data_IF_403057418383
#
_entry.id   IF_403057418383
#
_cell.length_a   1.000
_cell.length_b   1.000
_cell.length_c   1.000
_cell.angle_alpha   90.00
_cell.angle_beta   90.00
_cell.angle_gamma   90.00
#
_symmetry.space_group_name_H-M   'P 1'
#
loop_
_entity.id
_entity.type
_entity.pdbx_description
1 polymer ?
#
# COMPACT_ATOMS: atom_id res chain seq x y z
N UNK A 1 41.27 36.71 -15.03
CA UNK A 1 40.63 37.15 -14.20
C UNK A 1 39.02 37.40 -14.83
N UNK A 2 37.95 37.26 -14.40
CA UNK A 2 36.53 37.70 -14.73
C UNK A 2 36.45 39.23 -14.06
N UNK A 3 35.89 39.85 -14.82
CA UNK A 3 35.67 41.16 -14.22
C UNK A 3 34.50 41.27 -13.09
N UNK A 4 34.89 42.06 -12.03
CA UNK A 4 34.03 41.72 -10.71
C UNK A 4 32.40 41.89 -11.37
N UNK A 5 31.71 41.54 -11.01
CA UNK A 5 30.12 41.74 -10.85
C UNK A 5 29.93 43.08 -10.79
N UNK A 6 28.97 44.06 -11.64
CA UNK A 6 28.71 45.51 -11.60
C UNK A 6 27.19 45.17 -11.12
N UNK A 7 26.41 44.40 -11.35
CA UNK A 7 24.93 44.45 -11.13
C UNK A 7 24.78 44.17 -9.36
N UNK A 8 24.02 44.63 -8.59
CA UNK A 8 23.88 43.97 -7.04
C UNK A 8 23.13 42.37 -6.98
N UNK A 9 22.85 41.85 -8.36
CA UNK A 9 22.21 40.92 -8.05
C UNK A 9 23.68 39.95 -9.11
N UNK A 10 24.60 40.35 -9.30
CA UNK A 10 25.76 39.32 -9.75
C UNK A 10 26.42 39.25 -8.37
N UNK A 11 26.28 40.55 -7.45
CA UNK A 11 27.30 40.34 -6.06
C UNK A 11 26.70 39.47 -5.45
N UNK A 12 25.59 39.40 -5.08
CA UNK A 12 24.74 38.56 -4.43
C UNK A 12 25.08 37.07 -4.89
N UNK A 13 25.02 36.49 -6.18
CA UNK A 13 25.20 35.13 -6.68
C UNK A 13 27.07 34.77 -6.72
N UNK A 14 27.41 36.27 -6.72
CA UNK A 14 29.18 35.58 -6.32
C UNK A 14 29.51 35.24 -5.16
N UNK A 15 28.70 36.14 -3.72
CA UNK A 15 28.60 35.67 -2.38
C UNK A 15 28.10 33.68 -2.28
N UNK A 16 26.70 33.29 -3.17
CA UNK A 16 26.06 32.35 -2.83
C UNK A 16 26.50 31.48 -3.71
N UNK A 17 27.86 30.89 -4.10
CA UNK A 17 28.34 30.31 -5.00
C UNK A 17 28.91 29.05 -4.52
N UNK A 18 28.76 27.75 -5.18
CA UNK A 18 29.01 26.51 -4.75
C UNK A 18 30.47 26.36 -4.82
N UNK A 19 31.12 27.45 -5.36
CA UNK A 19 32.72 27.88 -5.82
C UNK A 19 33.38 28.79 -4.53
N UNK A 20 32.29 28.91 -3.47
CA UNK A 20 33.12 30.23 -2.58
C UNK A 20 32.78 29.18 -1.10
N UNK A 21 34.55 28.73 -1.11
CA UNK A 21 35.05 27.68 -0.15
C UNK A 21 34.69 28.24 1.31
N UNK A 22 34.76 29.55 1.66
CA UNK A 22 34.23 30.27 2.66
C UNK A 22 33.06 29.66 3.12
N UNK A 23 32.08 29.55 2.68
CA UNK A 23 30.38 29.06 2.76
C UNK A 23 30.45 28.09 2.16
N UNK A 24 30.84 27.21 1.57
CA UNK A 24 30.61 25.50 1.69
C UNK A 24 31.11 25.49 3.29
N UNK A 25 32.73 25.63 3.64
CA UNK A 25 32.98 25.06 4.87
C UNK A 25 32.15 25.48 5.90
N UNK A 26 31.55 26.65 6.05
CA UNK A 26 30.64 26.96 7.14
C UNK A 26 29.59 26.20 6.97
N UNK A 27 29.13 25.89 5.54
CA UNK A 27 27.61 24.92 5.89
C UNK A 27 28.10 23.37 6.08
N UNK A 28 29.79 22.52 5.60
CA UNK A 28 29.70 21.51 5.85
C UNK A 28 29.97 21.41 7.83
N UNK A 29 30.53 22.14 8.43
CA UNK A 29 30.41 22.43 9.37
C UNK A 29 29.05 22.53 10.84
N UNK A 30 27.92 23.00 9.57
CA UNK A 30 26.79 22.84 10.32
C UNK A 30 26.46 21.75 10.25
N UNK A 31 26.01 21.23 8.72
CA UNK A 31 25.58 19.42 8.72
C UNK A 31 26.30 18.83 9.96
N UNK A 32 27.78 18.51 9.97
CA UNK A 32 28.40 17.88 11.48
C UNK A 32 27.84 18.14 12.60
N UNK A 33 27.39 19.37 12.84
CA UNK A 33 26.92 19.80 14.38
C UNK A 33 25.23 18.88 14.30
N UNK A 34 24.54 18.99 13.10
CA UNK A 34 23.21 18.84 12.97
C UNK A 34 23.33 17.13 13.51
N UNK A 35 24.40 16.30 13.39
CA UNK A 35 23.97 14.79 13.90
C UNK A 35 23.34 14.14 12.85
N UNK A 36 23.57 12.89 13.22
CA UNK A 36 22.64 11.93 12.52
C UNK A 36 23.59 11.22 11.18
N UNK A 37 22.66 11.51 10.38
CA UNK A 37 22.98 10.99 8.85
C UNK A 37 24.33 11.48 8.33
N UNK A 38 24.48 12.94 8.88
CA UNK A 38 26.02 13.70 8.26
C UNK A 38 27.48 13.48 8.68
N UNK A 39 26.73 12.78 10.34
CA UNK A 39 27.80 11.91 11.19
C UNK A 39 28.81 11.02 10.25
N UNK A 40 27.72 9.85 9.25
CA UNK A 40 28.15 8.89 8.59
C UNK A 40 28.74 8.99 7.11
N UNK A 41 29.33 10.65 6.80
CA UNK A 41 29.83 11.03 5.61
C UNK A 41 31.15 11.15 6.22
N UNK A 42 31.92 11.23 5.10
CA UNK A 42 33.44 11.61 5.18
C UNK A 42 33.49 13.18 4.90
N UNK A 43 34.31 13.52 4.51
CA UNK A 43 34.99 15.06 4.56
C UNK A 43 34.50 15.16 3.41
N UNK A 44 34.33 14.77 2.49
CA UNK A 44 34.24 14.77 0.91
C UNK A 44 32.74 14.86 0.79
N UNK A 45 32.42 13.82 1.30
CA UNK A 45 30.90 13.65 1.20
C UNK A 45 30.01 14.81 1.89
N UNK A 46 30.76 15.32 2.84
CA UNK A 46 30.13 16.81 3.59
C UNK A 46 29.94 17.81 2.74
N UNK A 47 31.44 17.82 2.14
CA UNK A 47 31.70 19.03 1.45
C UNK A 47 30.73 19.43 -0.07
N UNK A 48 30.25 17.82 -0.64
CA UNK A 48 30.06 18.07 -1.60
C UNK A 48 28.39 17.67 -1.71
N UNK A 49 28.01 17.58 -0.42
CA UNK A 49 26.59 17.67 0.00
C UNK A 49 26.65 19.22 0.19
N UNK A 50 27.32 20.10 1.04
CA UNK A 50 27.25 21.23 1.32
C UNK A 50 27.28 22.04 0.08
N UNK A 51 28.03 22.01 -0.94
CA UNK A 51 28.56 22.72 -2.49
C UNK A 51 27.10 22.39 -3.36
N UNK A 52 26.42 21.17 -2.88
CA UNK A 52 25.58 20.60 -4.12
C UNK A 52 23.81 21.61 -2.84
N UNK A 53 23.90 22.14 -1.64
CA UNK A 53 22.73 22.78 -1.27
C UNK A 53 22.62 24.09 -1.83
N UNK A 54 23.98 24.59 -2.03
CA UNK A 54 24.30 26.10 -1.97
C UNK A 54 24.37 26.15 -3.80
N UNK A 55 24.67 25.52 -4.68
CA UNK A 55 24.30 25.10 -6.10
C UNK A 55 22.32 25.01 -6.16
N UNK A 56 21.81 24.61 -5.40
CA UNK A 56 20.30 24.68 -5.46
C UNK A 56 19.95 25.77 -5.18
N UNK A 57 20.66 26.45 -3.84
CA UNK A 57 20.22 27.44 -3.33
C UNK A 57 20.30 29.00 -4.49
N UNK A 58 21.40 28.99 -5.00
CA UNK A 58 21.77 29.57 -6.27
C UNK A 58 21.14 29.68 -7.62
N UNK A 59 20.81 28.49 -8.03
CA UNK A 59 19.93 28.36 -9.36
C UNK A 59 18.08 28.72 -8.35
N UNK A 60 17.81 28.58 -7.46
CA UNK A 60 16.86 29.02 -7.03
C UNK A 60 16.38 30.80 -7.10
N UNK A 61 17.81 31.49 -6.87
CA UNK A 61 18.32 32.79 -6.78
C UNK A 61 17.90 32.82 -8.55
N UNK A 62 18.79 32.29 -9.09
CA UNK A 62 18.68 32.91 -10.88
C UNK A 62 17.26 32.89 -11.22
N UNK A 63 16.27 31.50 -10.54
CA UNK A 63 14.80 31.22 -11.14
C UNK A 63 14.24 32.78 -10.47
N UNK A 64 15.00 32.82 -9.05
CA UNK A 64 13.91 34.45 -8.76
C UNK A 64 14.11 35.45 -9.39
N UNK A 65 14.73 35.55 -10.61
CA UNK A 65 14.61 36.47 -11.74
C UNK A 65 14.12 35.78 -12.98
N UNK A 66 13.22 34.74 -13.18
CA UNK A 66 12.24 34.66 -13.83
C UNK A 66 11.31 33.94 -13.28
N UNK A 67 9.54 34.17 -14.16
CA UNK A 67 8.57 33.86 -13.66
C UNK A 67 8.29 32.46 -13.09
N UNK A 68 8.07 32.30 -12.24
CA UNK A 68 7.73 31.30 -11.13
C UNK A 68 6.66 29.86 -12.00
N UNK A 69 6.22 30.51 -13.19
CA UNK A 69 5.71 29.79 -13.68
C UNK A 69 6.45 28.52 -14.79
N UNK A 70 7.59 28.56 -15.20
CA UNK A 70 9.10 27.79 -15.40
C UNK A 70 9.17 27.08 -15.06
N UNK A 71 9.34 27.10 -13.49
CA UNK A 71 10.02 25.85 -12.53
C UNK A 71 10.06 24.99 -12.56
N UNK A 72 8.55 24.68 -12.94
CA UNK A 72 8.12 22.66 -13.11
C UNK A 72 8.94 21.93 -13.75
N UNK A 73 10.23 22.08 -14.55
CA UNK A 73 10.41 21.48 -15.57
C UNK A 73 11.59 20.83 -15.06
N UNK A 74 12.43 21.26 -13.82
CA UNK A 74 13.31 20.89 -13.50
C UNK A 74 14.16 20.23 -12.16
N UNK A 75 13.28 19.94 -11.17
CA UNK A 75 13.60 18.84 -10.07
C UNK A 75 13.03 17.63 -10.21
N UNK A 76 14.22 16.79 -11.05
CA UNK A 76 13.91 15.56 -10.86
C UNK A 76 14.94 14.94 -9.41
N UNK A 77 14.23 14.84 -8.23
CA UNK A 77 15.14 14.59 -7.07
C UNK A 77 16.31 13.04 -7.49
N UNK A 78 17.80 13.85 -7.08
CA UNK A 78 18.64 12.46 -7.51
C UNK A 78 17.69 11.23 -6.48
N UNK A 79 18.38 9.91 -6.90
CA UNK A 79 17.74 9.06 -5.98
C UNK A 79 17.89 8.05 -5.04
N UNK A 80 18.07 9.01 -4.15
CA UNK A 80 18.07 8.66 -2.82
C UNK A 80 17.03 8.43 -1.81
N UNK A 81 17.03 7.53 -2.28
CA UNK A 81 15.38 6.50 -1.88
C UNK A 81 14.92 6.58 -0.33
N UNK A 82 16.13 7.27 0.49
CA UNK A 82 15.73 6.57 2.49
C UNK A 82 16.18 7.66 3.26
N UNK A 83 16.22 9.02 2.84
CA UNK A 83 16.56 9.99 3.97
C UNK A 83 15.02 10.43 4.27
N UNK A 84 15.20 11.01 6.10
CA UNK A 84 14.06 10.90 6.41
C UNK A 84 13.69 12.32 6.28
N UNK A 85 12.18 12.82 5.55
CA UNK A 85 11.98 14.48 4.95
C UNK A 85 12.27 15.57 6.56
N UNK A 86 12.38 15.12 7.88
CA UNK A 86 12.61 16.03 8.69
C UNK A 86 14.00 16.50 9.04
N UNK A 87 15.14 15.96 8.09
CA UNK A 87 16.38 16.07 7.88
C UNK A 87 16.54 17.28 6.44
N UNK A 88 15.54 17.45 6.10
CA UNK A 88 15.48 18.27 4.50
C UNK A 88 14.68 19.69 5.65
N UNK A 89 13.56 19.39 6.38
CA UNK A 89 13.17 20.92 7.57
C UNK A 89 14.29 21.20 8.30
N UNK A 90 15.07 20.32 9.27
CA UNK A 90 15.92 20.65 9.93
C UNK A 90 17.25 21.48 8.89
N UNK A 91 17.47 21.15 7.65
CA UNK A 91 18.60 21.94 6.72
C UNK A 91 17.50 23.03 6.36
N UNK A 92 16.57 23.25 6.19
CA UNK A 92 16.09 24.68 5.59
C UNK A 92 16.16 25.50 6.59
N UNK A 93 15.77 25.20 7.90
CA UNK A 93 15.91 25.86 8.76
C UNK A 93 17.76 26.32 9.58
N UNK A 94 18.32 25.67 9.59
CA UNK A 94 19.67 25.94 9.48
C UNK A 94 20.20 26.36 8.45
N UNK A 95 20.07 26.38 7.43
CA UNK A 95 20.22 27.16 5.77
C UNK A 95 19.66 28.55 6.37
N UNK A 96 18.85 29.01 6.53
CA UNK A 96 18.37 30.48 7.33
C UNK A 96 18.94 30.81 7.86
N UNK A 97 19.69 30.35 8.94
CA UNK A 97 20.11 30.73 10.35
C UNK A 97 21.90 30.99 9.56
N UNK A 98 22.16 30.42 8.93
CA UNK A 98 23.69 30.47 8.19
C UNK A 98 23.85 31.20 7.25
N UNK A 99 22.85 31.46 6.38
CA UNK A 99 22.93 32.70 5.20
C UNK A 99 22.38 34.11 5.96
N UNK A 100 21.44 34.13 7.14
CA UNK A 100 22.07 35.06 7.96
C UNK A 100 22.80 35.45 8.75
N UNK A 101 23.47 34.83 9.03
CA UNK A 101 24.82 34.72 9.79
C UNK A 101 25.70 35.33 9.15
N UNK A 102 26.22 34.98 7.48
CA UNK A 102 27.40 34.81 6.72
C UNK A 102 26.85 36.19 6.27
N UNK A 103 25.47 36.51 5.60
CA UNK A 103 25.04 37.82 4.79
C UNK A 103 25.06 39.08 5.60
N UNK A 104 25.20 39.14 7.11
CA UNK A 104 25.12 39.69 8.25
C UNK A 104 27.19 40.06 8.59
N UNK A 105 27.62 39.14 8.08
CA UNK A 105 29.41 39.19 8.49
C UNK A 105 29.67 39.84 6.94
N UNK A 106 29.48 39.24 6.01
CA UNK A 106 30.05 39.65 4.67
C UNK A 106 29.44 40.62 3.51
N UNK A 107 27.78 41.43 4.16
CA UNK A 107 27.70 42.28 3.25
C UNK A 107 28.55 44.04 3.01
N UNK A 108 28.62 44.28 1.98
CA UNK A 108 29.26 45.34 2.44
C UNK A 108 29.07 46.55 3.49
N UNK A 109 27.68 46.50 3.05
CA UNK A 109 26.65 47.59 3.83
C UNK A 109 25.14 46.92 4.10
N UNK A 110 24.24 47.62 5.06
CA UNK A 110 23.68 46.62 6.04
C UNK A 110 22.34 47.18 4.86
N UNK A 111 22.72 48.25 3.90
CA UNK A 111 21.36 48.08 3.01
C UNK A 111 21.16 46.24 1.94
N UNK A 112 22.45 45.93 1.87
CA UNK A 112 22.93 44.84 1.00
C UNK A 112 22.30 43.63 1.59
N UNK A 113 22.54 43.51 2.80
CA UNK A 113 22.12 42.83 3.91
C UNK A 113 20.67 42.39 3.71
N UNK A 114 19.80 43.64 3.95
CA UNK A 114 18.12 43.57 3.97
C UNK A 114 17.64 43.40 2.67
N UNK A 115 18.65 43.87 1.50
CA UNK A 115 17.73 43.34 0.12
C UNK A 115 18.43 41.75 -0.15
N UNK A 116 19.33 41.28 0.33
CA UNK A 116 19.25 39.87 0.13
C UNK A 116 18.87 39.17 1.19
N UNK A 117 18.07 39.64 2.41
CA UNK A 117 17.50 38.98 3.10
C UNK A 117 15.74 39.00 2.46
N UNK A 118 15.30 39.99 2.13
CA UNK A 118 14.31 40.37 1.20
C UNK A 118 14.03 38.78 -0.09
N UNK A 119 15.05 38.61 -0.94
CA UNK A 119 15.33 37.90 -1.92
C UNK A 119 15.12 36.33 -1.63
N UNK A 120 15.66 35.81 -0.22
CA UNK A 120 16.44 34.84 0.40
C UNK A 120 15.16 34.18 1.33
N UNK A 121 13.79 35.37 1.58
CA UNK A 121 12.93 35.09 2.73
C UNK A 121 12.15 34.20 1.88
N UNK A 122 11.44 34.48 0.89
CA UNK A 122 10.33 34.07 0.50
C UNK A 122 10.46 32.79 -0.19
N UNK A 123 11.93 32.46 -1.08
CA UNK A 123 12.52 31.58 -1.56
C UNK A 123 12.82 30.38 -0.31
N UNK A 124 12.91 30.31 0.26
CA UNK A 124 13.14 29.88 1.71
C UNK A 124 11.77 29.09 2.45
N UNK A 125 10.99 30.44 2.49
CA UNK A 125 9.30 29.73 2.94
C UNK A 125 8.70 28.89 1.02
N UNK A 126 8.95 29.21 0.25
CA UNK A 126 8.70 28.26 -0.62
C UNK A 126 8.71 26.71 -0.36
N UNK A 127 10.74 26.48 -0.28
CA UNK A 127 10.95 25.39 0.34
C UNK A 127 10.54 24.66 1.38
N UNK A 128 10.50 25.26 2.21
CA UNK A 128 9.90 25.16 3.44
C UNK A 128 8.40 24.60 3.06
N UNK A 129 7.39 25.19 2.41
CA UNK A 129 6.53 24.92 2.09
C UNK A 129 6.26 23.77 1.12
N UNK A 130 7.04 23.26 0.43
CA UNK A 130 7.09 22.17 -0.50
C UNK A 130 7.30 20.89 0.42
N UNK A 131 8.91 21.18 1.13
CA UNK A 131 8.59 20.12 2.13
C UNK A 131 7.92 19.89 3.00
N UNK A 132 7.11 20.99 3.45
CA UNK A 132 5.48 20.62 4.50
C UNK A 132 4.95 19.97 3.71
N UNK A 133 4.44 20.25 2.27
CA UNK A 133 3.72 19.56 1.54
C UNK A 133 3.95 17.93 0.91
N UNK A 134 5.23 17.94 0.58
CA UNK A 134 5.90 16.44 0.76
C UNK A 134 5.48 15.63 1.72
N UNK A 135 5.71 16.06 3.28
CA UNK A 135 5.47 15.49 4.66
C UNK A 135 4.21 15.03 4.44
N UNK A 136 2.81 16.30 4.73
CA UNK A 136 1.75 15.70 4.75
C UNK A 136 1.03 14.85 3.10
N UNK A 137 1.79 15.12 2.28
CA UNK A 137 1.37 13.68 1.33
C UNK A 137 2.35 12.24 1.70
N UNK A 138 3.51 12.17 2.36
CA UNK A 138 4.06 11.08 2.76
C UNK A 138 3.06 10.77 3.69
N UNK A 139 2.60 11.63 4.74
CA UNK A 139 2.14 11.28 5.62
C UNK A 139 0.56 10.85 5.93
N UNK A 140 0.14 11.29 5.16
CA UNK A 140 -1.06 10.71 4.11
C UNK A 140 -1.22 8.75 3.82
N UNK A 141 0.01 8.89 3.15
CA UNK A 141 0.23 7.61 2.36
C UNK A 141 0.66 6.32 3.58
N UNK A 142 1.01 7.10 4.18
CA UNK A 142 1.81 6.16 5.58
C UNK A 142 0.75 5.57 6.42
N UNK A 143 -0.34 6.76 6.80
CA UNK A 143 -1.13 6.90 7.61
C UNK A 143 -2.81 6.09 7.09
N UNK A 144 -2.84 5.87 5.69
CA UNK A 144 -3.47 5.04 5.00
C UNK A 144 -3.24 4.18 5.08
N UNK A 145 -2.13 3.24 4.72
CA UNK A 145 -1.08 2.23 5.09
C UNK A 145 -1.58 1.33 6.36
N UNK A 146 -1.46 2.53 7.11
CA UNK A 146 -1.77 2.34 8.98
C UNK A 146 -3.18 2.02 8.98
N UNK A 147 -3.88 2.86 8.18
CA UNK A 147 -5.26 2.35 8.16
C UNK A 147 -6.18 0.81 7.68
N UNK A 148 -5.51 0.94 6.44
CA UNK A 148 -6.21 -0.51 5.57
C UNK A 148 -5.40 -1.71 6.72
N UNK A 149 -3.91 -1.85 7.03
CA UNK A 149 -3.16 -2.76 7.92
C UNK A 149 -4.67 -3.18 9.34
N UNK A 150 -4.65 -2.21 9.95
CA UNK A 150 -5.68 -2.16 11.26
C UNK A 150 -6.86 -2.71 10.68
N UNK A 151 -7.80 -2.42 9.52
CA UNK A 151 -9.12 -2.42 9.03
C UNK A 151 -8.78 -4.29 8.67
N UNK A 152 -8.11 -4.44 7.56
CA UNK A 152 -7.47 -6.23 7.52
C UNK A 152 -7.44 -6.95 8.72
N UNK A 153 -6.45 -6.69 9.96
CA UNK A 153 -6.00 -7.49 10.66
C UNK A 153 -7.11 -7.42 12.30
N UNK A 154 -8.03 -7.06 11.85
CA UNK A 154 -9.10 -6.77 12.89
C UNK A 154 -10.57 -7.20 12.25
N UNK A 155 -10.31 -7.66 11.34
CA UNK A 155 -11.95 -7.99 10.96
C UNK A 155 -12.28 -9.76 11.19
N UNK A 156 -13.16 -9.38 12.25
CA UNK A 156 -13.49 -11.34 11.93
C UNK A 156 -14.73 -11.62 10.83
N UNK A 157 -15.08 -10.87 9.82
CA UNK A 157 -15.78 -10.88 8.86
C UNK A 157 -15.04 -10.35 8.02
N UNK A 158 -13.82 -11.02 6.91
CA UNK A 158 -12.82 -10.42 5.83
C UNK A 158 -13.81 -9.44 4.79
N UNK A 159 -15.09 -10.17 4.31
CA UNK A 159 -15.44 -9.39 2.94
C UNK A 159 -16.44 -7.95 3.64
N UNK A 160 -16.70 -7.74 4.83
CA UNK A 160 -16.17 -6.27 5.63
C UNK A 160 -15.57 -5.52 5.47
N UNK A 161 -14.42 -6.30 5.81
CA UNK A 161 -13.10 -5.73 5.56
C UNK A 161 -12.14 -4.91 4.31
N UNK A 162 -12.77 -5.74 4.05
CA UNK A 162 -12.52 -5.30 2.41
C UNK A 162 -13.65 -4.33 1.77
N UNK A 163 -14.91 -4.67 1.72
CA UNK A 163 -15.87 -3.15 1.71
C UNK A 163 -14.82 -1.87 2.58
N UNK A 164 -14.40 -2.23 3.54
CA UNK A 164 -14.19 -0.62 4.40
C UNK A 164 -12.82 -0.25 3.82
N UNK A 165 -11.91 -1.01 3.82
CA UNK A 165 -10.81 -0.86 2.24
C UNK A 165 -10.89 0.04 0.94
N UNK A 166 -12.10 -0.83 0.49
CA UNK A 166 -12.10 -0.42 -0.90
C UNK A 166 -12.93 1.01 -1.05
N UNK A 167 -13.78 1.44 0.38
CA UNK A 167 -14.29 2.54 0.39
C UNK A 167 -13.50 3.94 1.00
N UNK A 168 -12.09 3.11 1.95
CA UNK A 168 -10.82 4.21 2.15
C UNK A 168 -10.21 4.26 1.27
N UNK A 169 -9.51 3.70 0.13
CA UNK A 169 -9.36 3.58 -1.20
C UNK A 169 -9.70 4.33 -2.07
N UNK A 170 -10.89 3.94 -2.57
CA UNK A 170 -11.61 5.13 -3.59
C UNK A 170 -11.78 6.85 -2.79
N UNK A 171 -12.20 6.85 -1.52
CA UNK A 171 -11.84 8.10 -1.08
C UNK A 171 -10.96 9.00 -1.37
N UNK A 172 -9.81 7.82 -1.19
CA UNK A 172 -8.25 8.32 -1.12
C UNK A 172 -7.52 8.78 -2.37
N UNK A 173 -8.08 7.99 -3.15
CA UNK A 173 -8.05 8.68 -5.12
C UNK A 173 -8.74 8.97 -5.77
N UNK A 174 -9.98 9.87 -4.93
CA UNK A 174 -11.19 10.75 -5.30
C UNK A 174 -12.16 9.97 -6.46
N UNK A 175 -11.58 8.63 -6.77
CA UNK A 175 -12.46 7.16 -7.81
C UNK A 175 -13.54 7.61 -7.29
N UNK A 176 -14.91 7.45 -8.29
CA UNK A 176 -16.46 7.62 -8.36
C UNK A 176 -16.59 6.25 -8.12
N UNK A 177 -15.86 5.13 -7.95
CA UNK A 177 -15.75 3.49 -7.54
C UNK A 177 -14.23 3.23 -7.22
N UNK A 178 -14.38 2.27 -6.47
CA UNK A 178 -13.24 0.98 -6.41
C UNK A 178 -13.92 -0.48 -5.59
N UNK A 179 -12.98 -1.30 -6.35
CA UNK A 179 -13.75 -2.69 -6.23
C UNK A 179 -12.34 -3.67 -6.29
N UNK A 180 -12.72 -4.95 -5.14
CA UNK A 180 -11.93 -5.61 -4.99
C UNK A 180 -12.02 -7.06 -5.35
N UNK A 181 -11.38 -7.53 -6.65
CA UNK A 181 -11.77 -8.80 -6.77
C UNK A 181 -11.07 -10.20 -6.70
N UNK A 182 -11.86 -11.06 -6.18
CA UNK A 182 -10.67 -12.48 -5.99
C UNK A 182 -10.59 -12.99 -7.13
N UNK A 183 -9.58 -13.93 -7.60
CA UNK A 183 -9.53 -14.76 -8.43
C UNK A 183 -9.79 -16.31 -8.03
N UNK A 184 -10.90 -16.24 -8.61
CA UNK A 184 -11.56 -17.99 -8.12
C UNK A 184 -11.62 -18.98 -9.21
N UNK A 185 -11.07 -20.16 -9.35
CA UNK A 185 -11.55 -21.13 -10.09
C UNK A 185 -11.27 -20.82 -11.98
N UNK A 186 -10.60 -19.63 -11.97
CA UNK A 186 -10.48 -19.16 -13.15
C UNK A 186 -12.22 -18.14 -13.91
N UNK A 187 -12.46 -17.49 -12.46
CA UNK A 187 -13.17 -16.33 -13.14
C UNK A 187 -12.73 -15.41 -11.42
N UNK A 188 -13.40 -13.63 -12.09
CA UNK A 188 -13.11 -12.84 -10.64
C UNK A 188 -14.73 -12.73 -10.00
N UNK A 189 -14.30 -12.86 -8.75
CA UNK A 189 -15.61 -12.66 -7.66
C UNK A 189 -15.33 -11.16 -7.41
N UNK A 190 -16.24 -10.21 -7.30
CA UNK A 190 -16.39 -9.10 -6.27
C UNK A 190 -16.25 -9.84 -4.59
N UNK A 191 -14.76 -9.04 -4.06
CA UNK A 191 -14.90 -9.77 -2.45
C UNK A 191 -15.18 -8.21 -1.99
N UNK A 192 -15.01 -7.29 -2.58
CA UNK A 192 -15.36 -5.98 -1.53
C UNK A 192 -15.51 -4.94 -2.35
N UNK A 193 -16.64 -4.26 -2.23
CA UNK A 193 -16.72 -2.74 -3.07
C UNK A 193 -16.63 -1.65 -1.87
N UNK A 194 -16.60 -0.33 -2.86
CA UNK A 194 -16.73 0.77 -2.57
C UNK A 194 -18.36 0.78 -2.22
N UNK A 195 -18.92 1.83 -1.42
CA UNK A 195 -20.57 2.22 -1.18
C UNK A 195 -20.94 2.49 -2.75
N UNK A 196 -20.60 2.89 -3.29
CA UNK A 196 -21.05 3.25 -4.93
C UNK A 196 -20.81 1.99 -5.84
N UNK A 197 -20.18 0.73 -5.49
CA UNK A 197 -20.42 -0.14 -6.44
C UNK A 197 -22.39 -0.53 -6.10
N UNK A 198 -22.94 -0.47 -5.27
CA UNK A 198 -24.05 -1.15 -5.06
C UNK A 198 -25.31 0.00 -5.70
N UNK A 199 -24.50 1.13 -6.41
CA UNK A 199 -25.61 2.06 -7.00
C UNK A 199 -25.55 1.85 -8.80
N UNK A 200 -24.49 0.59 -8.74
CA UNK A 200 -23.94 0.52 -10.58
C UNK A 200 -24.91 -0.97 -11.12
N UNK A 201 -25.47 -1.15 -10.05
CA UNK A 201 -26.28 -2.54 -10.39
C UNK A 201 -25.30 -3.94 -10.56
N UNK A 202 -23.84 -3.63 -10.28
CA UNK A 202 -23.08 -4.67 -10.27
C UNK A 202 -23.54 -5.38 -8.73
N UNK A 203 -24.20 -6.99 -8.78
CA UNK A 203 -24.48 -7.07 -7.65
C UNK A 203 -23.15 -8.06 -6.89
N UNK A 204 -23.53 -7.49 -5.92
CA UNK A 204 -22.45 -8.69 -4.90
C UNK A 204 -22.17 -9.74 -5.02
N UNK A 205 -22.74 -10.57 -5.92
CA UNK A 205 -22.13 -11.66 -6.19
C UNK A 205 -21.82 -11.83 -7.99
N UNK A 206 -21.11 -10.54 -8.18
CA UNK A 206 -20.88 -10.53 -10.10
C UNK A 206 -19.78 -11.66 -9.79
N UNK A 207 -19.79 -12.37 -11.33
CA UNK A 207 -18.80 -13.38 -11.09
C UNK A 207 -18.73 -13.39 -12.79
N UNK A 208 -17.22 -13.44 -13.36
CA UNK A 208 -17.15 -12.94 -15.05
C UNK A 208 -15.67 -14.12 -14.54
N UNK A 209 -16.48 -15.00 -15.89
CA UNK A 209 -14.98 -16.39 -16.61
C UNK A 209 -14.26 -15.30 -17.27
N UNK A 210 -12.34 -15.34 -16.98
CA UNK A 210 -11.28 -15.11 -16.99
C UNK A 210 -11.28 -15.17 -18.74
N UNK A 211 -11.50 -16.23 -19.16
CA UNK A 211 -11.80 -16.82 -20.84
C UNK A 211 -11.81 -15.79 -21.54
N UNK A 212 -12.87 -14.97 -20.97
CA UNK A 212 -13.88 -13.78 -21.94
C UNK A 212 -13.00 -12.53 -21.76
N UNK A 213 -11.52 -12.00 -21.01
CA UNK A 213 -11.24 -11.15 -21.02
C UNK A 213 -10.02 -10.95 -21.17
N UNK A 214 -9.64 -10.73 -22.41
CA UNK A 214 -8.46 -10.27 -22.99
C UNK A 214 -7.56 -9.32 -21.81
N UNK A 215 -8.17 -8.19 -21.39
CA UNK A 215 -7.71 -6.90 -20.23
C UNK A 215 -7.36 -7.87 -18.99
N UNK A 216 -8.03 -9.17 -18.34
CA UNK A 216 -7.03 -9.65 -17.46
C UNK A 216 -5.82 -9.95 -17.74
N UNK A 217 -5.69 -10.61 -18.82
CA UNK A 217 -4.20 -11.19 -19.24
C UNK A 217 -3.08 -10.09 -19.87
N UNK A 218 -3.84 -9.19 -20.19
CA UNK A 218 -3.28 -7.69 -20.31
C UNK A 218 -2.97 -6.78 -18.89
N UNK A 219 -3.07 -7.76 -17.94
CA UNK A 219 -3.02 -6.65 -16.02
C UNK A 219 -1.15 -7.59 -16.02
N UNK A 220 -0.73 -6.45 -15.91
CA UNK A 220 1.09 -6.85 -15.63
C UNK A 220 1.06 -7.09 -14.11
N UNK A 221 2.18 -7.99 -13.60
CA UNK A 221 1.62 -8.11 -12.39
C UNK A 221 2.49 -7.25 -11.75
N UNK A 222 3.20 -6.32 -12.11
CA UNK A 222 4.39 -5.21 -11.75
C UNK A 222 3.53 -3.81 -11.80
N UNK A 223 2.55 -3.63 -12.87
CA UNK A 223 2.52 -2.22 -13.31
C UNK A 223 0.75 -1.92 -12.86
N UNK A 224 0.48 -0.26 -12.57
CA UNK A 224 -0.90 0.48 -13.02
C UNK A 224 -1.16 0.71 -14.20
N UNK A 225 -2.47 0.05 -14.54
CA UNK A 225 -2.66 -0.37 -16.17
C UNK A 225 -3.85 0.95 -15.86
N UNK A 226 -4.27 1.90 -16.68
CA UNK A 226 -5.11 2.68 -17.04
C UNK A 226 -5.67 2.65 -18.53
N UNK A 227 -6.74 2.48 -18.23
CA UNK A 227 -7.73 2.09 -19.56
C UNK A 227 -8.65 2.95 -20.20
N UNK A 228 -9.25 3.45 -20.84
CA UNK A 228 -10.34 3.80 -21.54
C UNK A 228 -11.29 3.08 -21.97
N UNK A 229 -12.53 2.71 -21.61
CA UNK A 229 -13.65 1.48 -21.81
C UNK A 229 -14.22 1.88 -23.18
N UNK A 230 -14.32 1.07 -24.02
CA UNK A 230 -14.86 1.29 -24.99
C UNK A 230 -16.71 1.56 -24.73
N UNK A 231 -17.54 1.54 -25.78
CA UNK A 231 -18.74 2.16 -25.60
C UNK A 231 -19.48 0.57 -25.82
N UNK A 232 -18.63 -0.02 -26.74
CA UNK A 232 -18.89 -1.71 -27.05
C UNK A 232 -18.49 -2.56 -25.75
N UNK A 233 -18.01 -2.26 -24.71
CA UNK A 233 -17.30 -3.32 -24.19
C UNK A 233 -18.19 -4.27 -23.87
N UNK A 234 -18.52 -5.40 -23.66
CA UNK A 234 -19.37 -6.65 -22.50
C UNK A 234 -18.55 -6.81 -21.47
N UNK A 235 -19.63 -8.12 -20.71
CA UNK A 235 -19.26 -8.00 -19.23
C UNK A 235 -19.00 -7.10 -18.08
N UNK A 236 -17.80 -6.98 -16.93
CA UNK A 236 -17.84 -5.78 -16.16
C UNK A 236 -17.60 -4.68 -17.21
N UNK A 237 -16.63 -4.76 -17.93
CA UNK A 237 -16.56 -3.33 -18.62
C UNK A 237 -17.76 -3.21 -18.94
N UNK A 238 -18.53 -3.73 -19.81
CA UNK A 238 -19.81 -3.05 -20.59
C UNK A 238 -21.06 -2.58 -19.24
N UNK A 239 -21.11 -3.31 -17.89
CA UNK A 239 -21.56 -3.50 -16.88
C UNK A 239 -21.08 -1.37 -16.49
N UNK A 240 -19.80 -1.36 -16.27
CA UNK A 240 -19.68 -0.36 -15.91
C UNK A 240 -19.79 1.03 -17.16
N UNK A 241 -19.54 0.55 -18.29
CA UNK A 241 -20.09 2.07 -19.08
C UNK A 241 -21.43 2.47 -19.21
N UNK A 242 -22.55 0.96 -18.71
CA UNK A 242 -23.75 0.94 -18.79
C UNK A 242 -24.16 2.07 -17.61
N UNK A 243 -23.21 1.73 -16.25
CA UNK A 243 -23.28 2.87 -15.35
C UNK A 243 -22.43 3.94 -15.14
N UNK A 244 -22.26 4.32 -16.58
CA UNK A 244 -21.58 5.97 -17.03
C UNK A 244 -20.09 5.78 -16.91
N UNK A 245 -19.30 5.15 -16.61
CA UNK A 245 -17.87 4.84 -16.20
C UNK A 245 -17.07 5.13 -17.44
N UNK A 246 -16.30 5.85 -17.78
CA UNK A 246 -15.47 5.90 -18.86
C UNK A 246 -14.03 5.72 -18.74
N UNK A 247 -13.58 5.56 -17.89
CA UNK A 247 -12.14 5.11 -17.39
C UNK A 247 -11.96 4.14 -16.36
N UNK A 248 -11.05 3.21 -16.68
CA UNK A 248 -10.59 2.30 -15.32
C UNK A 248 -8.67 2.26 -15.07
N UNK A 249 -9.23 2.34 -13.78
CA UNK A 249 -7.25 1.40 -13.69
C UNK A 249 -7.58 0.50 -12.45
N UNK A 250 -6.36 -0.40 -12.94
CA UNK A 250 -6.40 -1.75 -12.19
C UNK A 250 -4.52 -2.35 -12.09
N UNK A 251 -4.84 -2.85 -10.73
CA UNK A 251 -3.54 -3.10 -10.36
C UNK A 251 -3.60 -4.97 -10.23
N UNK A 252 -2.91 -5.77 -10.34
CA UNK A 252 -3.40 -7.30 -9.89
C UNK A 252 -2.33 -6.83 -8.63
N UNK A 253 -3.22 -8.43 -7.92
CA UNK A 253 -3.02 -8.56 -6.51
C UNK A 253 -2.16 -9.69 -6.31
N UNK A 254 -0.92 -9.73 -6.27
CA UNK A 254 0.02 -11.15 -6.29
C UNK A 254 0.26 -11.09 -5.02
N UNK A 255 0.06 -12.23 -4.53
CA UNK A 255 0.80 -12.89 -3.29
C UNK A 255 1.59 -13.83 -3.58
N UNK A 256 2.54 -14.33 -2.91
CA UNK A 256 3.69 -15.71 -3.33
C UNK A 256 4.07 -16.21 -4.63
N UNK A 257 3.79 -14.57 -5.55
CA UNK A 257 4.02 -14.93 -6.99
C UNK A 257 2.87 -15.35 -7.89
N UNK A 258 1.57 -15.18 -7.26
CA UNK A 258 0.69 -15.82 -7.83
C UNK A 258 -0.62 -14.63 -7.48
N UNK A 259 -1.15 -14.46 -8.95
CA UNK A 259 -2.10 -13.72 -9.11
C UNK A 259 -4.03 -14.21 -8.22
N UNK A 260 -3.75 -13.45 -6.87
CA UNK A 260 -4.93 -13.82 -6.38
C UNK A 260 -6.27 -13.08 -6.18
N UNK A 261 -5.77 -12.08 -6.85
CA UNK A 261 -7.04 -10.59 -7.22
C UNK A 261 -6.92 -9.67 -8.16
N UNK A 262 -7.95 -8.73 -8.52
CA UNK A 262 -7.53 -7.53 -8.87
C UNK A 262 -7.83 -6.15 -7.85
N UNK A 263 -7.18 -5.22 -7.60
CA UNK A 263 -7.68 -3.30 -7.46
C UNK A 263 -8.44 -2.80 -8.67
N UNK A 264 -9.61 -2.51 -8.39
CA UNK A 264 -10.25 -1.91 -9.78
C UNK A 264 -10.47 -0.66 -9.30
N UNK A 265 -10.22 0.73 -10.00
CA UNK A 265 -10.58 1.92 -9.29
C UNK A 265 -11.49 2.36 -11.08
N UNK A 266 -13.24 2.99 -11.09
CA UNK A 266 -13.31 3.68 -12.73
C UNK A 266 -14.17 5.08 -11.93
N UNK A 267 -13.74 5.77 -13.27
CA UNK A 267 -13.96 7.17 -13.10
C UNK A 267 -15.16 7.38 -14.21
N UNK A 268 -16.35 8.26 -13.77
CA UNK A 268 -16.90 9.01 -15.02
C UNK A 268 -15.99 10.14 -15.86
N UNK A 269 -15.37 10.90 -14.74
CA UNK A 269 -14.56 12.28 -15.56
C UNK A 269 -13.39 11.63 -16.52
N UNK A 270 -12.67 10.90 -16.27
CA UNK A 270 -11.61 10.21 -16.63
C UNK A 270 -10.22 11.18 -16.18
N UNK A 271 -10.18 11.42 -14.83
CA UNK A 271 -8.68 11.70 -14.39
C UNK A 271 -8.13 10.34 -13.49
N UNK A 272 -8.81 9.52 -13.69
CA UNK A 272 -8.00 8.02 -13.25
C UNK A 272 -6.49 8.31 -11.91
N UNK A 273 -6.49 7.62 -11.49
CA UNK A 273 -5.66 7.19 -10.20
C UNK A 273 -4.22 7.98 -10.63
N UNK A 274 -4.03 9.02 -10.22
CA UNK A 274 -3.18 9.81 -10.60
C UNK A 274 -1.70 9.24 -10.34
N UNK A 275 -0.79 9.92 -10.75
CA UNK A 275 0.79 9.24 -10.62
C UNK A 275 1.31 8.81 -9.32
N UNK A 276 1.19 9.89 -8.37
CA UNK A 276 1.32 9.98 -7.13
C UNK A 276 1.00 8.91 -5.74
N UNK A 277 -0.39 8.46 -6.59
CA UNK A 277 -1.26 7.55 -5.58
C UNK A 277 -0.82 5.99 -6.29
N UNK A 278 -0.40 5.96 -7.97
CA UNK A 278 0.14 4.70 -8.29
C UNK A 278 1.03 3.85 -7.17
N UNK A 279 2.28 4.84 -7.23
CA UNK A 279 3.13 4.61 -6.32
C UNK A 279 3.30 3.70 -5.12
N UNK A 280 1.46 4.49 -4.28
CA UNK A 280 1.47 3.79 -3.06
C UNK A 280 0.32 2.65 -3.47
N UNK A 281 -0.31 2.88 -4.31
CA UNK A 281 -0.81 0.85 -4.89
C UNK A 281 0.19 0.10 -4.91
N UNK A 282 1.54 0.18 -5.33
CA UNK A 282 2.42 0.01 -5.34
C UNK A 282 2.99 -1.05 -3.96
N UNK A 283 3.12 -0.18 -2.66
CA UNK A 283 2.75 -0.63 -1.27
C UNK A 283 1.57 -1.11 -0.97
N UNK A 284 0.39 -1.09 -1.06
CA UNK A 284 -0.57 -1.42 -0.88
C UNK A 284 -1.28 -2.73 -0.95
N UNK A 285 -0.77 -3.12 -2.61
CA UNK A 285 -1.37 -4.23 -3.36
C UNK A 285 -0.66 -5.30 -2.52
N UNK A 286 0.81 -5.29 -2.41
CA UNK A 286 1.38 -6.80 -1.35
C UNK A 286 0.20 -6.55 -0.24
N UNK A 287 -0.09 -6.03 0.38
CA UNK A 287 -0.54 -6.16 2.06
C UNK A 287 -1.81 -6.61 1.97
N UNK A 288 -2.75 -6.13 0.91
CA UNK A 288 -4.19 -6.45 0.38
C UNK A 288 -4.30 -7.78 -0.06
N UNK A 289 -3.14 -8.15 -0.77
CA UNK A 289 -3.06 -9.69 -1.80
C UNK A 289 -3.30 -10.74 -0.70
N UNK A 290 -2.22 -10.37 0.12
CA UNK A 290 -1.54 -10.98 1.45
C UNK A 290 -2.79 -11.58 1.87
N UNK A 291 -3.98 -10.37 2.39
CA UNK A 291 -4.85 -11.13 3.34
C UNK A 291 -5.90 -11.25 2.35
N UNK A 292 -6.05 -11.20 1.43
CA UNK A 292 -6.82 -11.77 0.38
C UNK A 292 -6.62 -13.37 0.16
N UNK A 293 -5.44 -13.55 0.21
CA UNK A 293 -5.24 -14.78 -0.26
C UNK A 293 -5.53 -15.85 1.04
N UNK A 294 -5.71 -14.83 1.89
CA UNK A 294 -5.62 -15.80 3.69
C UNK A 294 -7.05 -15.78 3.89
N UNK A 295 -7.71 -15.05 3.54
CA UNK A 295 -9.47 -14.86 3.56
C UNK A 295 -9.85 -15.71 2.80
N UNK A 296 -9.45 -16.18 1.32
CA UNK A 296 -10.30 -16.72 0.33
C UNK A 296 -9.37 -18.50 1.10
N UNK A 297 -8.38 -18.55 1.55
CA UNK A 297 -7.81 -19.86 2.24
C UNK A 297 -8.62 -20.12 3.86
N UNK A 298 -9.26 -19.74 4.19
CA UNK A 298 -9.57 -19.52 5.24
C UNK A 298 -11.31 -20.04 4.76
N UNK A 299 -12.47 -19.71 3.80
CA UNK A 299 -13.19 -19.49 3.43
C UNK A 299 -13.65 -20.88 2.45
N UNK A 300 -12.10 -21.13 1.75
CA UNK A 300 -12.16 -22.53 1.26
C UNK A 300 -11.97 -23.63 2.34
N UNK A 301 -11.80 -23.51 3.88
CA UNK A 301 -11.49 -24.07 4.49
C UNK A 301 -12.84 -24.85 5.36
N UNK A 302 -13.31 -23.41 5.64
CA UNK A 302 -14.70 -23.69 6.32
C UNK A 302 -15.57 -24.26 5.08
N UNK A 303 -15.52 -24.39 4.20
CA UNK A 303 -16.22 -25.07 3.12
C UNK A 303 -16.26 -26.03 3.09
N UNK A 304 -14.92 -26.24 3.21
CA UNK A 304 -14.37 -27.85 2.99
C UNK A 304 -14.78 -28.68 4.30
N UNK A 305 -14.49 -28.25 5.22
CA UNK A 305 -15.34 -28.43 6.83
C UNK A 305 -16.63 -28.63 6.52
N UNK A 306 -17.73 -27.67 6.36
CA UNK A 306 -18.99 -27.87 6.08
C UNK A 306 -19.21 -29.40 5.13
N UNK A 307 -18.40 -29.52 4.12
CA UNK A 307 -18.74 -30.21 3.18
C UNK A 307 -18.31 -31.99 3.68
N UNK A 308 -17.78 -31.78 4.55
CA UNK A 308 -17.12 -33.30 5.19
C UNK A 308 -18.47 -32.98 6.46
N UNK A 309 -18.94 -32.12 6.57
CA UNK A 309 -19.78 -32.09 7.97
C UNK A 309 -21.34 -32.84 7.45
N UNK A 310 -21.17 -32.22 6.18
CA UNK A 310 -22.61 -32.97 5.04
C UNK A 310 -22.45 -34.01 4.97
N UNK A 311 -21.47 -34.57 3.96
CA UNK A 311 -20.89 -36.21 3.95
C UNK A 311 -21.44 -36.75 4.79
N UNK A 312 -20.38 -36.50 6.23
CA UNK A 312 -20.73 -37.64 7.32
C UNK A 312 -21.79 -37.85 7.79
N UNK A 313 -23.02 -36.64 8.03
CA UNK A 313 -24.40 -36.83 8.36
C UNK A 313 -25.17 -37.55 6.98
N UNK A 314 -24.75 -37.22 5.68
CA UNK A 314 -25.82 -37.81 4.58
C UNK A 314 -25.03 -39.30 4.76
N UNK A 315 -24.25 -39.53 5.23
CA UNK A 315 -23.85 -41.52 5.19
C UNK A 315 -24.68 -42.30 5.47
N UNK A 316 -24.91 -43.36 5.03
CA UNK A 316 -25.91 -44.28 4.97
C UNK A 316 -25.29 -45.40 6.18
N UNK A 317 -24.03 -45.33 6.28
CA UNK A 317 -23.48 -45.86 7.58
C UNK A 317 -23.48 -45.06 8.94
N UNK A 318 -23.32 -46.06 9.79
CA UNK A 318 -23.71 -45.40 11.15
C UNK A 318 -22.20 -45.10 11.23
N UNK A 319 -22.33 -43.54 11.38
CA UNK A 319 -20.56 -43.48 11.61
C UNK A 319 -20.31 -42.25 13.24
N UNK A 320 -18.97 -43.02 13.74
CA UNK A 320 -18.53 -41.73 14.91
C UNK A 320 -17.28 -41.93 14.80
N UNK A 321 -16.96 -40.04 14.96
CA UNK A 321 -15.80 -39.51 15.31
C UNK A 321 -15.44 -39.73 16.76
N UNK A 322 -13.55 -40.41 16.50
CA UNK A 322 -13.32 -40.41 17.67
C UNK A 322 -11.84 -39.56 18.26
N UNK A 323 -12.06 -39.29 19.38
CA UNK A 323 -10.73 -38.15 19.99
C UNK A 323 -9.62 -39.89 19.73
N UNK A 324 -8.39 -39.23 20.47
CA UNK A 324 -7.11 -39.61 20.46
C UNK A 324 -7.13 -41.01 21.79
N UNK A 325 -7.66 -40.46 22.81
CA UNK A 325 -8.20 -41.72 23.49
C UNK A 325 -9.92 -42.58 23.57
N UNK A 326 -10.34 -42.46 21.87
CA UNK A 326 -11.64 -43.29 21.76
C UNK A 326 -12.53 -42.95 22.37
N UNK A 327 -12.68 -41.81 22.46
CA UNK A 327 -14.35 -41.38 22.98
C UNK A 327 -14.85 -40.92 21.96
N UNK A 328 -15.83 -40.87 22.03
CA UNK A 328 -16.60 -40.34 20.70
C UNK A 328 -16.88 -38.61 21.05
N UNK A 329 -16.89 -38.49 19.70
CA UNK A 329 -16.96 -36.38 19.83
C UNK A 329 -17.94 -36.25 18.59
N UNK A 330 -18.29 -36.79 18.17
CA UNK A 330 -19.41 -36.90 16.55
C UNK A 330 -19.98 -37.79 16.59
N UNK A 331 -21.57 -38.01 15.92
CA UNK A 331 -22.03 -39.21 15.56
C UNK A 331 -23.05 -38.56 14.40
N UNK A 332 -23.10 -39.07 12.86
CA UNK A 332 -24.00 -38.94 12.01
C UNK A 332 -25.68 -39.03 12.31
N UNK A 333 -26.22 -38.02 11.84
CA UNK A 333 -28.06 -38.68 11.74
C UNK A 333 -28.31 -40.14 11.73
N UNK A 334 -27.63 -41.37 10.70
CA UNK A 334 -27.68 -42.45 11.02
C UNK A 334 -27.74 -43.02 12.43
N UNK A 335 -26.43 -42.63 12.74
CA UNK A 335 -26.29 -43.51 14.27
C UNK A 335 -27.34 -42.83 14.99
N UNK A 336 -27.28 -41.74 15.72
CA UNK A 336 -28.69 -41.14 16.03
C UNK A 336 -29.88 -41.95 16.19
N UNK A 337 -30.27 -42.25 14.92
CA UNK A 337 -31.57 -42.64 14.47
C UNK A 337 -31.91 -44.18 14.91
N UNK A 338 -30.56 -44.53 14.45
CA UNK A 338 -30.25 -46.32 14.92
C UNK A 338 -30.30 -46.49 16.27
N UNK A 339 -29.23 -46.19 16.75
CA UNK A 339 -28.69 -46.38 18.32
C UNK A 339 -30.15 -45.19 19.11
N UNK A 340 -30.04 -44.84 18.99
CA UNK A 340 -31.44 -44.20 20.08
C UNK A 340 -31.03 -42.94 20.56
N UNK A 341 -30.46 -42.43 20.79
CA UNK A 341 -29.53 -41.53 22.03
C UNK A 341 -28.92 -40.55 20.86
N UNK A 342 -29.80 -39.42 20.60
CA UNK A 342 -28.89 -38.16 20.70
C UNK A 342 -28.26 -37.45 21.91
N UNK A 343 -27.15 -37.21 21.91
CA UNK A 343 -26.18 -36.24 22.74
C UNK A 343 -26.16 -37.31 24.32
N UNK A 344 -26.28 -38.43 24.64
CA UNK A 344 -25.72 -39.31 25.87
C UNK A 344 -24.65 -40.07 25.09
N UNK A 345 -24.18 -40.24 24.36
CA UNK A 345 -23.06 -40.76 24.09
C UNK A 345 -21.79 -40.22 23.94
N UNK A 346 -21.50 -38.93 23.68
CA UNK A 346 -20.42 -37.66 23.47
C UNK A 346 -19.52 -38.18 24.67
N UNK A 347 -18.50 -37.75 24.25
CA UNK A 347 -17.64 -38.12 25.53
C UNK A 347 -17.38 -39.39 26.30
N UNK A 348 -18.60 -40.22 25.29
CA UNK A 348 -18.60 -41.94 26.18
C UNK A 348 -17.58 -42.91 25.13
N UNK A 349 -16.45 -43.72 25.60
CA UNK A 349 -15.39 -44.88 24.47
C UNK A 349 -16.16 -45.52 24.10
N UNK A 350 -16.21 -45.61 22.85
CA UNK A 350 -16.64 -46.58 21.71
C UNK A 350 -17.16 -47.64 22.40
N UNK A 351 -15.68 -48.83 23.34
CA UNK A 351 -15.74 -49.61 23.68
C UNK A 351 -17.46 -49.97 24.50
N UNK A 352 -18.07 -48.91 24.42
CA UNK A 352 -18.96 -49.55 25.69
C UNK A 352 -20.52 -49.40 24.76
N UNK A 353 -20.00 -49.11 23.53
CA UNK A 353 -21.65 -49.59 22.35
C UNK A 353 -21.33 -50.56 22.00
N UNK A 354 -19.95 -51.36 21.94
CA UNK A 354 -19.24 -52.52 21.03
C UNK A 354 -19.63 -53.93 22.03
N UNK A 355 -20.60 -54.63 21.45
CA UNK A 355 -20.47 -55.99 22.38
C UNK A 355 -18.79 -56.20 22.71
N UNK A 356 -18.97 -57.18 23.88
CA UNK A 356 -17.63 -57.63 24.31
C UNK A 356 -16.82 -58.77 23.51
N UNK A 357 -17.53 -59.50 22.85
CA UNK A 357 -17.00 -60.47 21.80
C UNK A 357 -16.71 -59.87 20.31
N UNK A 358 -16.83 -58.74 20.13
CA UNK A 358 -16.25 -57.83 19.64
C UNK A 358 -14.87 -56.92 19.41
N UNK A 359 -15.12 -56.15 20.94
CA UNK A 359 -14.08 -56.12 21.49
C UNK A 359 -12.48 -56.66 20.70
N UNK A 360 -12.60 -57.86 21.56
CA UNK A 360 -11.93 -59.04 21.40
C UNK A 360 -11.22 -59.19 20.01
N UNK A 361 -12.47 -58.99 18.68
CA UNK A 361 -11.94 -59.54 17.58
C UNK A 361 -11.20 -58.33 17.05
N UNK A 362 -12.00 -56.86 17.26
CA UNK A 362 -10.91 -56.27 16.79
C UNK A 362 -9.74 -55.15 17.14
N UNK A 363 -9.55 -55.65 18.38
CA UNK A 363 -8.68 -54.92 19.37
C UNK A 363 -7.18 -54.80 18.57
N UNK A 364 -6.88 -56.66 17.90
CA UNK A 364 -5.77 -56.40 17.13
C UNK A 364 -5.99 -55.69 15.56
N UNK A 365 -7.21 -55.43 15.20
CA UNK A 365 -7.42 -54.49 14.01
C UNK A 365 -7.07 -53.42 14.34
N UNK A 366 -7.28 -52.50 15.49
CA UNK A 366 -6.93 -51.33 15.70
C UNK A 366 -5.50 -50.99 15.99
N UNK A 367 -5.05 -52.07 16.61
CA UNK A 367 -3.46 -52.04 16.41
C UNK A 367 -2.79 -51.67 15.17
N UNK A 368 -3.04 -52.67 14.35
CA UNK A 368 -2.74 -52.67 13.34
C UNK A 368 -2.86 -51.28 12.23
N UNK A 369 -4.36 -50.51 12.43
CA UNK A 369 -4.62 -49.65 11.69
C UNK A 369 -3.73 -48.43 12.42
N UNK A 370 -2.89 -47.92 13.67
CA UNK A 370 -2.47 -47.19 14.29
C UNK A 370 -0.61 -47.53 13.74
N UNK A 371 -0.60 -48.95 13.47
CA UNK A 371 0.81 -49.04 13.73
C UNK A 371 1.14 -48.94 12.25
N UNK A 372 -0.08 -49.01 11.26
CA UNK A 372 0.83 -48.40 10.28
C UNK A 372 1.09 -46.64 10.04
N UNK A 373 2.00 -46.13 9.99
CA UNK A 373 2.42 -44.83 10.16
C UNK A 373 2.73 -45.12 7.98
#
# INVERSE_FOLDING_TARGET
MAEPPTTKVGRLLALVSPDNEALVSRWAEVLRTAGGFYQSLDEDGIRALAAGTIAILQNALNIGAVPLNSARRFVDPPPYRHQPLDQFVLAGMLVDRVLRDYLHEQAPDAETAIEAMRIIDPILAGAILQVVRLRQQRMGAGQLVADIGKLLSRARNPRRAFDAVADRLGKAVEADLCAIFALELGSLVLFGGSSAIAETGLATDFTQELEESDWLNQADDDRVLHRSIASESTGFEGALTAAGFTHLTYRALVSQGRRVGLLVFADVAGEGVGPQFAEHLDSLAPLIAAHLGYARQTGALERADAAIDDLFDASPNMMVELDRLGRIVRTNDRFRREIGMPGDVIGMPLLWLVHPAWSARFAGLWERIVATD
#
